data_IF_014143852047
#
_entry.id   IF_014143852047
#
_cell.length_a   1.000
_cell.length_b   1.000
_cell.length_c   1.000
_cell.angle_alpha   90.00
_cell.angle_beta   90.00
_cell.angle_gamma   90.00
#
_symmetry.space_group_name_H-M   'P 1'
#
loop_
_entity.id
_entity.type
_entity.pdbx_description
1 polymer ?
#
# COMPACT_ATOMS: atom_id res chain seq x y z
N UNK A 1 20.82 -54.64 8.71
CA UNK A 1 20.35 -53.94 8.64
C UNK A 1 20.57 -52.18 8.31
N UNK A 2 21.74 -52.53 7.06
CA UNK A 2 22.27 -51.03 6.54
C UNK A 2 21.31 -50.56 4.83
N UNK A 3 20.87 -51.40 4.65
CA UNK A 3 20.40 -50.89 3.47
C UNK A 3 19.04 -50.80 2.35
N UNK A 4 18.23 -50.85 3.45
CA UNK A 4 16.60 -50.04 3.43
C UNK A 4 17.03 -48.92 4.00
N UNK A 5 17.30 -48.52 4.98
CA UNK A 5 17.95 -47.00 5.24
C UNK A 5 18.59 -46.44 4.25
N UNK A 6 19.39 -46.75 3.61
CA UNK A 6 20.17 -46.23 2.74
C UNK A 6 18.76 -45.91 1.84
N UNK A 7 18.34 -46.67 1.29
CA UNK A 7 17.67 -45.86 -0.04
C UNK A 7 16.54 -45.45 0.13
N UNK A 8 16.00 -45.02 1.24
CA UNK A 8 14.66 -44.09 2.37
C UNK A 8 15.38 -43.24 2.24
N UNK A 9 16.50 -43.11 2.56
CA UNK A 9 17.14 -41.48 2.64
C UNK A 9 17.71 -40.93 1.18
N UNK A 10 17.94 -41.62 -0.12
CA UNK A 10 17.98 -41.43 -1.48
C UNK A 10 16.69 -40.87 -1.70
N UNK A 11 15.65 -41.78 -1.60
CA UNK A 11 14.39 -41.44 -2.26
C UNK A 11 13.77 -40.02 -2.06
N UNK A 12 13.93 -40.07 -0.12
CA UNK A 12 13.27 -38.68 0.51
C UNK A 12 14.45 -37.32 0.08
N UNK A 13 15.66 -37.84 -0.51
CA UNK A 13 16.53 -36.16 -1.06
C UNK A 13 16.06 -36.33 -2.48
N UNK A 14 15.98 -36.90 -2.96
CA UNK A 14 15.03 -36.74 -4.86
C UNK A 14 14.22 -36.51 -5.22
N UNK A 15 13.23 -36.41 -3.96
CA UNK A 15 12.04 -35.90 -3.93
C UNK A 15 12.09 -34.29 -3.04
N UNK A 16 12.70 -34.27 -2.44
CA UNK A 16 13.21 -32.74 -1.88
C UNK A 16 13.76 -32.10 -2.90
N UNK A 17 14.76 -32.60 -3.77
CA UNK A 17 15.23 -31.69 -4.88
C UNK A 17 13.93 -31.91 -6.19
N UNK A 18 13.39 -31.99 -6.44
CA UNK A 18 12.25 -32.39 -7.74
C UNK A 18 11.32 -31.43 -6.88
N UNK A 19 10.69 -31.52 -5.79
CA UNK A 19 10.35 -30.16 -5.50
C UNK A 19 10.65 -28.91 -5.31
N UNK A 20 12.00 -28.32 -4.65
CA UNK A 20 12.96 -27.19 -4.50
C UNK A 20 13.18 -26.72 -6.27
N UNK A 21 13.43 -27.80 -7.36
CA UNK A 21 13.49 -26.81 -8.54
C UNK A 21 12.19 -27.04 -8.93
N UNK A 22 11.41 -27.75 -9.03
CA UNK A 22 9.66 -26.85 -9.24
C UNK A 22 9.39 -26.07 -8.83
N UNK A 23 9.60 -25.98 -7.38
CA UNK A 23 9.07 -24.35 -6.96
C UNK A 23 10.26 -23.04 -7.23
N UNK A 24 11.32 -23.11 -7.23
CA UNK A 24 12.32 -22.18 -7.89
C UNK A 24 12.07 -22.04 -9.56
N UNK A 25 11.40 -22.77 -10.16
CA UNK A 25 11.20 -22.62 -11.65
C UNK A 25 9.50 -21.79 -11.59
N UNK A 26 8.53 -21.99 -10.86
CA UNK A 26 7.84 -21.31 -10.81
C UNK A 26 7.41 -20.29 -10.01
N UNK A 27 8.47 -19.75 -9.38
CA UNK A 27 8.95 -18.35 -8.65
C UNK A 27 9.39 -17.74 -9.46
N UNK A 28 10.29 -18.46 -10.20
CA UNK A 28 11.09 -17.21 -11.24
C UNK A 28 10.00 -16.93 -12.97
N UNK A 29 9.09 -17.58 -13.25
CA UNK A 29 7.80 -17.60 -13.97
C UNK A 29 6.96 -16.48 -13.67
N UNK A 30 6.93 -16.70 -11.85
CA UNK A 30 5.53 -15.31 -11.33
C UNK A 30 6.52 -14.27 -11.11
N UNK A 31 7.49 -13.74 -11.12
CA UNK A 31 8.27 -12.66 -11.33
C UNK A 31 8.29 -12.19 -12.13
N UNK A 32 8.87 -13.05 -13.49
CA UNK A 32 8.83 -12.01 -14.53
C UNK A 32 7.31 -11.58 -15.67
N UNK A 33 6.34 -11.89 -14.71
CA UNK A 33 4.66 -11.75 -15.67
C UNK A 33 4.61 -10.48 -15.16
N UNK A 34 4.09 -9.69 -16.12
CA UNK A 34 3.97 -8.55 -15.92
C UNK A 34 2.21 -8.35 -15.87
N UNK A 35 1.80 -7.98 -14.98
CA UNK A 35 0.25 -7.60 -14.77
C UNK A 35 0.05 -6.18 -14.86
N UNK A 36 -1.44 -6.64 -15.87
CA UNK A 36 -2.25 -5.00 -15.93
C UNK A 36 -2.52 -4.42 -14.63
N UNK A 37 -2.57 -3.18 -13.93
CA UNK A 37 -2.90 -2.35 -13.20
C UNK A 37 -4.23 -1.97 -13.23
N UNK A 38 -5.03 -1.46 -12.50
CA UNK A 38 -6.54 -1.02 -12.95
C UNK A 38 -6.24 0.19 -13.21
N UNK A 39 -4.92 0.91 -13.36
CA UNK A 39 -4.99 2.02 -13.91
C UNK A 39 -4.11 2.18 -15.43
N UNK A 40 -4.15 0.58 -16.04
CA UNK A 40 -4.01 0.38 -17.58
C UNK A 40 -2.42 0.45 -17.72
N UNK A 41 -1.61 0.66 -16.83
CA UNK A 41 -0.29 0.74 -16.55
C UNK A 41 0.07 -1.03 -16.41
N UNK A 42 1.30 -1.41 -17.37
CA UNK A 42 1.65 -2.75 -17.05
C UNK A 42 2.86 -2.63 -16.01
N UNK A 43 3.38 -3.62 -15.17
CA UNK A 43 3.96 -3.12 -13.85
C UNK A 43 4.55 -4.96 -13.61
N UNK A 44 5.44 -5.36 -13.04
CA UNK A 44 5.82 -6.60 -12.36
C UNK A 44 5.31 -6.92 -11.53
N UNK A 45 5.00 -7.95 -11.06
CA UNK A 45 4.56 -8.31 -9.47
C UNK A 45 4.99 -8.08 -8.71
N UNK A 46 6.49 -7.73 -8.43
CA UNK A 46 7.09 -6.62 -7.35
C UNK A 46 6.29 -5.21 -7.42
N UNK A 47 6.33 -4.75 -8.56
CA UNK A 47 5.58 -3.22 -8.27
C UNK A 47 4.58 -3.51 -7.66
N UNK A 48 3.53 -4.01 -8.10
CA UNK A 48 2.03 -4.57 -7.98
C UNK A 48 2.11 -4.33 -6.27
N UNK A 49 2.90 -5.47 -5.72
CA UNK A 49 3.26 -5.91 -4.21
C UNK A 49 3.92 -4.42 -3.48
N UNK A 50 4.89 -3.70 -3.88
CA UNK A 50 4.97 -2.26 -3.47
C UNK A 50 3.95 -1.37 -3.56
N UNK A 51 3.50 -1.24 -4.21
CA UNK A 51 2.15 -0.34 -4.37
C UNK A 51 1.37 -0.82 -3.53
N UNK A 52 0.88 -2.18 -3.34
CA UNK A 52 -0.13 -2.90 -2.49
C UNK A 52 -0.01 -2.25 -1.12
N UNK A 53 1.49 -2.35 -0.40
CA UNK A 53 2.12 -2.39 0.46
C UNK A 53 1.85 -0.60 0.96
N UNK A 54 2.60 0.00 -0.11
CA UNK A 54 1.82 1.53 0.66
C UNK A 54 0.73 2.06 0.70
N UNK A 55 -0.51 1.28 0.06
CA UNK A 55 -1.48 1.90 -0.11
C UNK A 55 -1.92 1.37 1.69
N UNK A 56 -1.79 0.05 1.95
CA UNK A 56 -2.29 -0.66 3.15
C UNK A 56 -1.49 0.38 4.33
N UNK A 57 -0.40 0.33 4.09
CA UNK A 57 0.32 1.41 5.18
C UNK A 57 -0.66 2.65 5.15
N UNK A 58 -0.93 3.54 4.48
CA UNK A 58 -1.46 4.68 4.44
C UNK A 58 -2.95 4.71 4.95
N UNK A 59 -3.90 3.36 4.32
CA UNK A 59 -5.19 3.16 5.06
C UNK A 59 -4.87 3.03 6.18
N UNK A 60 -3.70 2.21 6.78
CA UNK A 60 -3.34 2.02 8.06
C UNK A 60 -3.67 3.40 9.21
N UNK A 61 -2.48 4.24 8.73
CA UNK A 61 -2.56 5.86 8.89
C UNK A 61 -3.61 6.03 9.18
N UNK A 62 -4.79 6.36 8.11
CA UNK A 62 -6.05 7.14 8.02
C UNK A 62 -6.53 6.45 9.11
N UNK A 63 -6.50 5.08 9.76
CA UNK A 63 -7.18 4.89 11.01
C UNK A 63 -6.87 5.30 12.16
N UNK A 64 -5.28 5.43 12.38
CA UNK A 64 -4.51 6.18 13.36
C UNK A 64 -5.15 7.26 13.58
N UNK A 65 -5.53 8.27 12.45
CA UNK A 65 -5.47 9.72 12.10
C UNK A 65 -6.95 10.40 11.40
N UNK A 66 -7.57 9.39 12.36
CA UNK A 66 -9.16 9.48 11.41
C UNK A 66 -9.62 10.95 12.67
N UNK A 67 -9.27 11.18 13.51
CA UNK A 67 -9.27 12.73 14.17
C UNK A 67 -8.70 13.88 13.62
N UNK A 68 -8.28 13.64 12.45
CA UNK A 68 -8.06 14.71 11.87
C UNK A 68 -8.81 16.18 11.81
N UNK A 69 -9.70 16.08 11.34
CA UNK A 69 -10.96 17.16 11.43
C UNK A 69 -11.17 17.22 13.43
N UNK A 70 -11.78 16.95 13.74
CA UNK A 70 -11.96 16.97 15.28
C UNK A 70 -10.48 17.56 15.97
N UNK A 71 -8.98 17.11 15.36
CA UNK A 71 -8.09 17.61 16.14
C UNK A 71 -7.41 19.58 15.37
N UNK A 72 -8.54 19.80 14.64
CA UNK A 72 -8.08 21.31 14.03
C UNK A 72 -8.61 22.29 14.92
N UNK A 73 -7.25 23.09 14.93
CA UNK A 73 -7.44 24.42 15.47
C UNK A 73 -6.88 25.40 14.85
N UNK A 74 -7.67 26.67 15.40
CA UNK A 74 -6.75 27.24 13.94
C UNK A 74 -6.50 28.41 14.99
N UNK A 75 -5.16 29.03 13.96
CA UNK A 75 -3.67 29.08 14.08
C UNK A 75 -3.05 28.13 14.13
N UNK A 76 -3.24 26.75 14.18
CA UNK A 76 -2.24 25.47 14.46
C UNK A 76 -2.38 24.17 13.32
N UNK A 77 -2.64 24.82 11.93
CA UNK A 77 -2.88 23.80 11.21
C UNK A 77 -2.06 22.22 10.84
N UNK A 78 -0.56 23.23 11.11
CA UNK A 78 0.77 21.97 10.53
C UNK A 78 0.62 21.03 11.40
N UNK A 79 0.38 21.33 12.58
CA UNK A 79 0.63 20.19 13.80
C UNK A 79 -0.76 19.28 13.56
N UNK A 80 -1.66 19.30 12.65
CA UNK A 80 -2.84 18.47 12.76
C UNK A 80 -2.30 17.39 12.04
N UNK A 81 -3.41 16.33 12.67
CA UNK A 81 -3.30 15.00 12.43
C UNK A 81 -3.61 14.68 10.63
N UNK A 82 -4.23 15.94 10.21
CA UNK A 82 -3.99 16.09 8.54
C UNK A 82 -2.76 15.43 7.89
N UNK A 83 -1.62 16.04 8.39
CA UNK A 83 -0.44 16.06 7.77
C UNK A 83 0.30 14.57 7.98
N UNK A 84 -0.25 13.80 8.50
CA UNK A 84 0.71 12.50 9.08
C UNK A 84 0.43 11.48 7.94
N UNK A 85 -0.22 11.79 7.16
CA UNK A 85 -0.47 10.70 6.08
C UNK A 85 -1.04 11.24 4.93
N UNK A 86 -0.78 10.43 3.64
CA UNK A 86 -1.15 10.84 2.14
C UNK A 86 -2.99 10.93 2.50
N UNK A 87 -3.29 11.95 1.61
CA UNK A 87 -4.72 12.12 1.86
C UNK A 87 -5.78 12.36 0.85
N UNK A 88 -6.95 11.42 0.54
CA UNK A 88 -7.92 11.47 -0.78
C UNK A 88 -8.03 13.13 -1.25
N UNK A 89 -8.57 12.66 -2.31
CA UNK A 89 -9.01 14.52 -2.24
C UNK A 89 -10.16 14.79 -1.84
N UNK A 90 -11.29 13.78 -1.53
CA UNK A 90 -12.19 14.47 -0.39
C UNK A 90 -12.10 14.80 0.32
N UNK A 91 -10.63 14.13 1.27
CA UNK A 91 -10.56 14.73 2.18
C UNK A 91 -9.93 16.08 2.90
N UNK A 92 -9.16 16.12 1.49
CA UNK A 92 -8.22 17.57 1.15
C UNK A 92 -9.37 18.49 1.18
N UNK A 93 -10.59 18.61 0.56
CA UNK A 93 -11.54 19.24 -0.07
C UNK A 93 -12.35 19.68 1.67
N UNK A 94 -12.43 18.76 2.36
CA UNK A 94 -12.84 18.71 3.66
C UNK A 94 -12.28 19.21 4.75
N UNK A 95 -10.98 19.23 4.50
CA UNK A 95 -10.15 19.97 5.91
C UNK A 95 -9.80 21.35 5.09
N UNK A 96 -9.66 21.96 3.90
CA UNK A 96 -9.80 23.15 3.56
C UNK A 96 -11.43 23.66 3.36
N UNK A 97 -12.36 22.72 3.29
CA UNK A 97 -13.62 23.92 3.49
C UNK A 97 -13.58 23.95 5.04
N UNK A 98 -13.12 23.55 5.87
CA UNK A 98 -13.19 23.46 7.42
C UNK A 98 -12.33 24.30 8.16
N UNK A 99 -10.91 24.86 7.34
CA UNK A 99 -10.11 25.82 7.43
C UNK A 99 -10.25 27.40 7.35
N UNK A 100 -11.45 27.48 6.12
CA UNK A 100 -12.31 28.80 5.86
C UNK A 100 -13.23 28.78 6.73
N UNK A 101 -14.33 27.94 7.40
CA UNK A 101 -15.22 28.07 8.20
C UNK A 101 -14.41 28.13 9.80
N UNK A 102 -13.64 28.01 9.34
CA UNK A 102 -12.47 28.28 10.97
C UNK A 102 -12.12 29.89 11.04
N UNK A 103 -11.71 30.10 9.81
CA UNK A 103 -10.99 31.75 10.02
C UNK A 103 -11.29 32.94 8.64
N UNK A 104 -13.17 33.08 8.51
CA UNK A 104 -13.76 33.88 7.54
C UNK A 104 -13.36 34.53 7.51
N UNK A 105 -12.51 35.21 8.00
CA UNK A 105 -12.07 36.73 7.49
C UNK A 105 -10.53 37.13 6.96
N UNK A 106 -9.89 35.88 6.92
CA UNK A 106 -8.70 35.62 6.47
C UNK A 106 -8.37 34.50 5.16
N UNK A 107 -9.43 33.67 5.44
CA UNK A 107 -9.51 32.42 4.37
C UNK A 107 -10.74 32.47 3.41
N UNK A 108 -10.49 32.13 2.30
CA UNK A 108 -11.48 32.05 0.85
C UNK A 108 -11.27 31.25 0.53
N UNK A 109 -12.54 30.29 -0.38
CA UNK A 109 -12.53 29.73 -1.03
C UNK A 109 -13.18 29.34 -2.34
N UNK A 110 -12.79 29.51 -3.76
CA UNK A 110 -13.35 29.94 -5.02
C UNK A 110 -12.72 29.05 -5.92
N UNK A 111 -14.14 28.66 -6.92
CA UNK A 111 -13.53 27.90 -8.06
C UNK A 111 -12.97 28.79 -9.37
N UNK A 112 -12.19 27.87 -9.48
CA UNK A 112 -10.90 28.18 -10.79
C UNK A 112 -11.37 27.91 -12.00
N UNK A 113 -12.03 26.48 -12.11
CA UNK A 113 -12.32 25.56 -13.04
C UNK A 113 -12.73 24.39 -12.52
N UNK A 114 -13.50 23.75 -13.86
CA UNK A 114 -14.17 22.32 -13.14
C UNK A 114 -13.34 21.79 -14.33
N UNK A 115 -13.65 20.44 -13.45
CA UNK A 115 -12.84 19.05 -14.02
C UNK A 115 -13.71 18.17 -15.15
#
# INVERSE_FOLDING_TARGET
>A
MPIAFHHIKQFAMKHAFEVATFFTLVSSFVAGQSLHSSDGRVRTFEEETLIRNDANTNRACHKQNANYIPSLKAGQYSTSAFHNCFRTIDQIYEFTDTLVKQNPTLLSKFAISKT
#
